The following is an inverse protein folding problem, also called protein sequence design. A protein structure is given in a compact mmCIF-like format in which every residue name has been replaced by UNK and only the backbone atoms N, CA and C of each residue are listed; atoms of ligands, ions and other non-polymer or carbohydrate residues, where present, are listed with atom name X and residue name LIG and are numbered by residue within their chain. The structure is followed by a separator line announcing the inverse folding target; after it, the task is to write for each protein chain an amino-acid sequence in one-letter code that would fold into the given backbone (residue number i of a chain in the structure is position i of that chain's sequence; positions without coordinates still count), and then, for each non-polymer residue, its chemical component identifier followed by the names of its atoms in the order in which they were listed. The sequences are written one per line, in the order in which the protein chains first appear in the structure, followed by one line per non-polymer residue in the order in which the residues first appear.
data_IF_201691384676
#
_entry.id   IF_201691384676
#
_cell.length_a   1.000
_cell.length_b   1.000
_cell.length_c   1.000
_cell.angle_alpha   90.00
_cell.angle_beta   90.00
_cell.angle_gamma   90.00
#
_symmetry.space_group_name_H-M   'P 1'
#
loop_
_entity.id
_entity.type
_entity.pdbx_description
1 polymer ?
#
# COMPACT_ATOMS: atom_id res chain seq x y z
N UNK A 1 -8.62 73.85 -22.65
CA UNK A 1 -8.68 75.28 -22.17
C UNK A 1 -9.93 75.42 -22.57
N UNK A 2 -11.21 75.49 -21.57
CA UNK A 2 -11.30 76.06 -20.28
C UNK A 2 -12.52 75.78 -19.46
N UNK A 3 -12.18 76.06 -17.92
CA UNK A 3 -12.72 75.84 -16.89
C UNK A 3 -14.54 76.58 -17.17
N UNK A 4 -14.78 76.09 -16.08
CA UNK A 4 -14.95 75.55 -14.66
C UNK A 4 -16.36 76.17 -14.17
N UNK A 5 -17.46 75.60 -13.30
CA UNK A 5 -18.80 75.17 -13.08
C UNK A 5 -19.01 74.63 -12.08
N UNK A 6 -19.04 74.93 -10.51
CA UNK A 6 -19.37 73.83 -9.33
C UNK A 6 -20.56 74.31 -8.76
N UNK A 7 -21.38 73.56 -8.00
CA UNK A 7 -21.93 73.69 -7.40
C UNK A 7 -23.63 73.39 -7.21
N UNK A 8 -24.18 72.72 -6.45
CA UNK A 8 -25.10 72.36 -5.21
C UNK A 8 -25.30 71.46 -4.89
N UNK A 9 -25.57 71.37 -3.41
CA UNK A 9 -25.70 70.12 -3.09
C UNK A 9 -27.35 70.29 -2.58
N UNK A 10 -28.11 69.26 -2.50
CA UNK A 10 -29.07 69.11 -1.72
C UNK A 10 -29.38 67.44 -0.68
N UNK A 11 -29.31 67.56 0.49
CA UNK A 11 -29.12 66.48 1.21
C UNK A 11 -30.51 65.84 1.27
N UNK A 12 -31.17 64.46 1.13
CA UNK A 12 -32.50 63.92 1.40
C UNK A 12 -31.93 62.67 1.94
N UNK A 13 -32.17 62.45 3.16
CA UNK A 13 -32.28 61.60 4.14
C UNK A 13 -33.19 60.42 4.09
N UNK A 14 -32.54 59.33 3.33
CA UNK A 14 -33.73 58.10 3.27
C UNK A 14 -33.18 57.64 4.96
N UNK A 15 -33.73 57.02 5.44
CA UNK A 15 -33.71 55.74 6.53
C UNK A 15 -34.32 54.86 5.95
N UNK A 16 -33.69 53.46 5.53
CA UNK A 16 -34.26 52.48 4.95
C UNK A 16 -33.94 51.21 6.24
N UNK A 17 -34.85 50.36 6.47
CA UNK A 17 -34.64 49.26 7.72
C UNK A 17 -33.76 47.80 7.04
N UNK A 18 -33.49 47.46 8.43
CA UNK A 18 -32.52 46.06 7.69
C UNK A 18 -33.14 44.97 7.29
N UNK A 19 -32.69 44.51 6.40
CA UNK A 19 -32.69 43.04 6.19
C UNK A 19 -31.13 42.72 6.55
N UNK A 20 -30.56 41.85 7.42
CA UNK A 20 -29.51 41.22 7.88
C UNK A 20 -29.96 39.67 6.98
N UNK A 21 -30.11 39.72 6.27
CA UNK A 21 -30.23 38.08 5.65
C UNK A 21 -28.57 37.38 5.80
N UNK A 22 -28.79 36.81 6.90
CA UNK A 22 -28.41 35.55 7.29
C UNK A 22 -28.12 34.88 5.96
N UNK A 23 -27.26 34.68 5.10
CA UNK A 23 -26.95 33.60 4.01
C UNK A 23 -26.37 33.12 5.25
N UNK A 24 -26.70 32.25 6.03
CA UNK A 24 -26.27 30.90 6.56
C UNK A 24 -24.96 30.15 5.26
N UNK A 25 -24.14 30.16 4.84
CA UNK A 25 -22.98 29.82 4.20
C UNK A 25 -23.31 28.47 4.68
N UNK A 26 -24.21 27.45 4.14
CA UNK A 26 -24.35 26.31 4.25
C UNK A 26 -23.38 25.60 3.66
N UNK A 27 -21.96 25.46 4.56
CA UNK A 27 -20.88 24.36 3.99
C UNK A 27 -21.89 23.39 3.82
N UNK A 28 -21.58 23.18 2.20
CA UNK A 28 -21.97 21.59 1.60
C UNK A 28 -20.73 20.57 2.61
N UNK A 29 -21.59 20.18 3.67
CA UNK A 29 -20.23 19.22 4.79
C UNK A 29 -20.90 17.89 3.73
N UNK A 30 -19.50 17.56 3.01
CA UNK A 30 -19.60 16.19 2.73
C UNK A 30 -20.03 15.70 4.11
N UNK A 31 -20.85 14.96 4.08
CA UNK A 31 -21.06 13.49 5.11
C UNK A 31 -19.73 12.80 5.07
N UNK A 32 -18.85 13.07 5.12
CA UNK A 32 -17.41 12.32 5.51
C UNK A 32 -18.46 10.94 6.03
N UNK A 33 -18.49 9.99 5.55
CA UNK A 33 -18.98 8.72 6.22
C UNK A 33 -17.87 8.26 7.32
N UNK A 34 -18.20 7.60 8.21
CA UNK A 34 -17.50 7.19 9.42
C UNK A 34 -16.15 6.42 8.43
N UNK A 35 -15.09 6.53 9.00
CA UNK A 35 -13.64 5.69 8.25
C UNK A 35 -14.05 4.15 8.40
N UNK A 36 -13.84 3.42 7.44
CA UNK A 36 -13.79 1.84 7.17
C UNK A 36 -12.54 1.68 7.21
N UNK A 37 -12.15 0.30 7.96
CA UNK A 37 -11.18 -0.58 8.25
C UNK A 37 -10.84 -1.30 6.98
N UNK A 38 -9.68 -1.34 6.04
CA UNK A 38 -9.76 -2.21 5.25
C UNK A 38 -8.79 -3.68 6.06
N UNK A 39 -9.22 -4.71 6.23
CA UNK A 39 -9.06 -5.89 6.86
C UNK A 39 -8.04 -6.79 6.00
N UNK A 40 -6.80 -6.97 5.96
CA UNK A 40 -6.12 -8.37 4.98
C UNK A 40 -5.97 -8.87 6.22
N UNK A 41 -6.62 -10.55 5.75
CA UNK A 41 -6.32 -11.52 6.30
C UNK A 41 -5.08 -12.54 4.73
N UNK A 42 -4.26 -12.87 5.60
CA UNK A 42 -3.34 -13.67 4.38
C UNK A 42 -2.77 -15.12 5.25
N UNK A 43 -2.57 -16.29 4.39
CA UNK A 43 -2.66 -17.36 5.24
C UNK A 43 -1.43 -17.90 4.33
N UNK A 44 -0.20 -17.88 4.94
CA UNK A 44 1.11 -18.71 4.47
C UNK A 44 0.84 -20.16 4.23
N UNK A 45 1.33 -21.00 3.42
CA UNK A 45 2.33 -22.19 3.61
C UNK A 45 3.24 -22.30 4.06
N UNK A 46 3.95 -23.26 5.32
CA UNK A 46 4.94 -23.07 5.83
C UNK A 46 5.82 -24.29 4.89
N UNK A 47 5.60 -24.87 4.65
CA UNK A 47 5.82 -26.13 3.80
C UNK A 47 6.53 -25.95 2.45
N UNK A 48 6.08 -24.69 1.32
CA UNK A 48 6.54 -24.23 0.41
C UNK A 48 7.75 -23.16 0.80
N UNK A 49 8.16 -22.33 2.11
CA UNK A 49 9.37 -21.85 1.76
C UNK A 49 10.00 -23.03 2.38
N UNK A 50 9.95 -23.24 3.64
CA UNK A 50 10.76 -24.73 4.39
C UNK A 50 11.46 -25.37 3.28
N UNK A 51 10.96 -25.59 2.03
CA UNK A 51 11.59 -26.41 0.92
C UNK A 51 12.51 -25.53 0.04
N UNK A 52 12.59 -24.04 0.45
CA UNK A 52 13.93 -23.50 -0.37
C UNK A 52 15.13 -23.74 0.12
N UNK A 53 16.48 -22.92 -0.59
CA UNK A 53 17.63 -23.12 -0.23
C UNK A 53 17.59 -22.79 1.30
N UNK A 54 17.19 -21.30 1.88
CA UNK A 54 17.21 -21.02 2.91
C UNK A 54 15.97 -21.27 4.14
N UNK A 55 15.25 -21.88 3.67
CA UNK A 55 14.30 -22.26 4.74
C UNK A 55 13.99 -20.95 5.70
N UNK A 56 13.90 -19.86 5.41
CA UNK A 56 13.29 -19.07 5.63
C UNK A 56 11.71 -18.37 5.50
N UNK A 57 11.24 -17.85 6.60
CA UNK A 57 9.69 -17.32 6.07
C UNK A 57 9.97 -16.12 4.93
N UNK A 58 8.91 -15.88 3.96
CA UNK A 58 9.29 -14.63 2.98
C UNK A 58 9.25 -13.64 3.58
N UNK A 59 9.80 -12.84 2.55
CA UNK A 59 9.52 -11.09 2.82
C UNK A 59 8.20 -10.60 2.16
N UNK A 60 7.75 -10.36 2.53
CA UNK A 60 6.23 -9.31 1.78
C UNK A 60 6.02 -8.17 1.99
N UNK A 61 5.37 -7.39 1.15
CA UNK A 61 4.71 -5.83 1.40
C UNK A 61 2.98 -6.26 1.47
N UNK A 62 2.15 -4.98 1.97
CA UNK A 62 0.85 -4.87 1.27
C UNK A 62 1.25 -3.27 0.90
N UNK A 63 0.26 -2.79 0.16
CA UNK A 63 0.42 -1.34 -0.36
C UNK A 63 -1.09 -0.58 -1.13
N UNK A 64 -1.74 -0.01 -0.52
CA UNK A 64 -2.53 0.90 -1.37
C UNK A 64 -2.41 2.04 -2.33
N UNK A 65 -3.13 1.74 -3.65
CA UNK A 65 -2.76 3.10 -4.24
C UNK A 65 -4.24 3.89 -4.84
N UNK A 66 -4.74 4.79 -4.91
CA UNK A 66 -5.71 5.42 -5.20
C UNK A 66 -6.06 4.78 -7.03
N UNK A 67 -7.17 5.16 -7.24
CA UNK A 67 -7.68 4.78 -8.82
C UNK A 67 -6.86 5.75 -9.47
N UNK A 68 -6.15 6.84 -8.83
CA UNK A 68 -5.23 7.82 -9.71
C UNK A 68 -4.25 7.43 -9.84
N UNK A 69 -3.26 6.91 -8.89
CA UNK A 69 -2.41 6.53 -8.59
C UNK A 69 -1.66 8.04 -7.69
N UNK A 70 -2.37 8.82 -7.02
CA UNK A 70 -1.93 9.87 -6.54
C UNK A 70 -1.80 9.61 -5.07
N UNK A 71 -2.32 8.72 -4.60
CA UNK A 71 -2.10 8.60 -3.11
C UNK A 71 -1.03 7.13 -3.09
N UNK A 72 -0.21 6.70 -2.42
CA UNK A 72 0.60 5.53 -2.42
C UNK A 72 0.36 5.12 -0.42
N UNK A 73 -0.12 4.09 -0.18
CA UNK A 73 0.14 4.26 1.32
C UNK A 73 0.54 3.05 1.53
N UNK A 74 1.96 2.48 2.21
CA UNK A 74 2.43 1.24 2.76
C UNK A 74 1.34 0.88 3.98
N UNK A 75 0.96 -0.42 3.82
CA UNK A 75 0.29 -0.98 5.04
C UNK A 75 0.49 -1.64 5.64
N UNK A 76 1.47 -2.88 5.16
CA UNK A 76 2.71 -3.77 6.14
C UNK A 76 3.70 -3.81 5.25
N UNK A 77 5.21 -3.93 6.04
CA UNK A 77 5.82 -5.03 5.48
C UNK A 77 6.73 -5.73 6.01
N UNK A 78 7.49 -6.78 5.96
CA UNK A 78 8.28 -7.58 6.67
C UNK A 78 9.45 -6.24 6.99
N UNK A 79 9.88 -6.49 8.28
CA UNK A 79 10.98 -5.84 9.00
C UNK A 79 12.18 -6.17 8.03
N UNK A 80 12.94 -7.03 7.81
CA UNK A 80 13.99 -6.96 7.05
C UNK A 80 14.04 -6.54 5.94
N UNK A 81 13.03 -6.13 5.42
CA UNK A 81 12.90 -5.36 3.92
C UNK A 81 12.84 -3.91 4.42
N UNK A 82 11.82 -3.80 5.02
CA UNK A 82 11.21 -2.22 5.88
C UNK A 82 12.22 -1.69 7.02
N UNK A 83 13.38 -2.34 7.40
CA UNK A 83 14.42 -1.45 8.37
C UNK A 83 15.65 -1.85 7.66
N UNK A 84 15.78 -2.97 5.88
CA UNK A 84 16.76 -2.64 5.57
C UNK A 84 18.18 -3.27 6.61
N UNK A 85 17.58 -4.30 7.62
CA UNK A 85 17.94 -4.89 8.34
C UNK A 85 18.15 -6.47 8.59
N UNK A 86 19.09 -7.03 6.93
CA UNK A 86 19.75 -7.77 6.66
C UNK A 86 20.82 -8.66 7.41
N UNK A 87 21.01 -8.22 8.62
CA UNK A 87 22.70 -8.48 9.04
C UNK A 87 23.71 -7.17 8.62
N UNK A 88 24.16 -6.37 9.14
CA UNK A 88 25.01 -5.28 8.85
C UNK A 88 24.01 -4.42 8.28
N UNK A 89 24.86 -3.31 7.52
CA UNK A 89 24.39 -2.26 6.55
C UNK A 89 23.84 -2.65 5.19
N UNK A 90 23.37 -3.72 5.00
CA UNK A 90 23.31 -4.60 3.38
C UNK A 90 21.77 -4.52 3.83
N UNK A 91 21.21 -4.13 2.64
CA UNK A 91 20.21 -4.01 1.48
C UNK A 91 20.62 -5.01 0.22
N UNK A 92 18.56 -5.63 0.63
CA UNK A 92 18.49 -6.80 -0.45
C UNK A 92 17.92 -6.36 -1.41
N UNK A 93 18.37 -5.70 -2.72
CA UNK A 93 17.76 -4.45 -4.23
C UNK A 93 16.44 -5.77 -4.78
N UNK A 94 16.39 -7.15 -4.21
CA UNK A 94 15.08 -7.94 -4.85
C UNK A 94 14.35 -8.16 -4.10
N UNK A 95 14.41 -8.19 -2.94
CA UNK A 95 13.65 -9.11 -2.23
C UNK A 95 12.38 -8.15 -2.34
N UNK A 96 11.91 -6.88 -2.29
CA UNK A 96 10.39 -6.40 -2.66
C UNK A 96 11.15 -4.95 -3.32
N UNK A 97 11.67 -4.97 -4.40
CA UNK A 97 12.17 -4.29 -5.42
C UNK A 97 10.45 -3.59 -6.13
N UNK A 98 9.92 -4.08 -6.22
CA UNK A 98 8.38 -2.91 -7.10
C UNK A 98 7.64 -2.17 -5.42
N UNK A 99 7.84 -2.53 -3.92
CA UNK A 99 7.38 -2.09 -3.18
C UNK A 99 8.06 -0.88 -2.93
N UNK A 100 9.58 -1.49 -3.20
CA UNK A 100 10.46 -0.19 -2.70
C UNK A 100 10.66 1.07 -3.62
N UNK A 101 10.66 1.04 -5.14
CA UNK A 101 9.93 1.70 -5.75
C UNK A 101 8.51 2.99 -5.95
N UNK A 102 7.83 1.89 -4.59
CA UNK A 102 6.17 2.47 -4.26
C UNK A 102 6.80 3.38 -3.00
N UNK A 103 7.20 2.75 -2.11
CA UNK A 103 7.63 3.28 -0.68
C UNK A 103 8.74 4.63 -1.09
N UNK A 104 9.42 4.61 -1.93
CA UNK A 104 10.21 5.67 -2.78
C UNK A 104 9.42 7.16 -2.83
N UNK A 105 8.33 6.73 -3.39
CA UNK A 105 7.10 8.05 -4.00
C UNK A 105 6.42 8.03 -2.89
N UNK A 106 5.90 7.84 -1.90
CA UNK A 106 5.79 7.59 -0.45
C UNK A 106 6.08 8.81 0.35
N UNK A 107 7.42 8.18 0.14
CA UNK A 107 8.00 9.33 1.22
C UNK A 107 8.67 10.11 1.02
N UNK A 108 8.66 10.19 -0.87
CA UNK A 108 9.82 11.03 -1.48
C UNK A 108 11.50 10.70 -0.82
N UNK A 109 11.93 9.77 -0.29
CA UNK A 109 13.17 9.20 -0.25
C UNK A 109 13.84 8.56 -1.42
N UNK A 110 14.95 9.19 -1.82
CA UNK A 110 16.23 8.42 -3.11
C UNK A 110 16.30 7.02 -2.95
N UNK A 111 16.38 6.32 -1.98
CA UNK A 111 17.09 5.57 -1.42
C UNK A 111 15.79 4.08 -1.14
N UNK A 112 16.58 2.96 -1.32
CA UNK A 112 15.64 2.00 -0.45
C UNK A 112 15.46 2.12 1.40
N UNK A 113 14.08 1.41 2.00
CA UNK A 113 14.66 1.46 3.45
C UNK A 113 15.77 1.06 3.79
N UNK A 114 16.41 1.59 4.81
CA UNK A 114 17.96 1.30 5.51
C UNK A 114 17.71 1.43 6.77
N UNK A 115 18.72 0.96 7.76
CA UNK A 115 18.87 1.55 9.16
C UNK A 115 18.36 2.97 9.95
N UNK A 116 18.73 3.63 8.83
CA UNK A 116 19.49 4.96 8.84
C UNK A 116 17.90 5.90 8.41
N UNK A 117 16.96 4.90 7.93
CA UNK A 117 16.15 5.27 7.78
C UNK A 117 15.04 4.50 6.73
N UNK A 118 14.26 4.17 7.99
CA UNK A 118 13.23 2.75 7.61
C UNK A 118 11.96 2.71 7.39
N UNK A 119 11.51 1.89 6.72
CA UNK A 119 9.68 1.93 6.70
C UNK A 119 9.54 2.42 8.63
N UNK A 120 8.36 3.26 8.56
CA UNK A 120 7.56 3.65 10.02
C UNK A 120 7.68 2.05 10.91
N UNK A 121 7.48 2.01 11.86
CA UNK A 121 7.22 0.83 12.49
C UNK A 121 6.24 0.44 12.69
N UNK A 122 4.86 1.23 12.68
CA UNK A 122 3.45 1.33 12.72
C UNK A 122 3.31 0.24 11.70
N UNK A 123 4.35 0.14 10.37
CA UNK A 123 3.78 -1.03 9.16
C UNK A 123 4.67 -1.44 8.99
N UNK A 124 5.60 -1.90 9.71
CA UNK A 124 6.81 -3.27 9.99
C UNK A 124 6.62 -4.13 10.75
N UNK A 125 6.59 -5.46 10.12
CA UNK A 125 6.47 -6.37 11.44
C UNK A 125 7.05 -7.78 10.98
N UNK A 126 7.46 -8.43 12.31
CA UNK A 126 8.12 -10.19 11.73
C UNK A 126 7.39 -11.21 10.75
N UNK A 127 7.61 -11.48 9.58
CA UNK A 127 7.20 -12.69 9.07
C UNK A 127 5.91 -13.68 9.98
N UNK A 128 4.97 -13.53 10.38
CA UNK A 128 4.34 -14.38 10.77
C UNK A 128 4.68 -15.73 10.48
N UNK A 129 4.43 -16.85 11.10
CA UNK A 129 4.89 -18.22 10.96
C UNK A 129 3.52 -19.22 9.82
N UNK A 130 2.37 -18.46 9.67
CA UNK A 130 1.53 -18.74 9.05
C UNK A 130 0.47 -17.85 8.45
N UNK A 131 -0.53 -17.37 9.59
CA UNK A 131 -1.57 -16.03 9.41
C UNK A 131 -1.17 -14.82 9.98
N UNK A 132 -1.47 -13.91 9.22
CA UNK A 132 -0.84 -12.41 9.08
C UNK A 132 -2.81 -11.65 8.99
N UNK A 133 -2.85 -11.04 9.93
CA UNK A 133 -3.90 -9.81 9.95
C UNK A 133 -3.39 -8.59 9.88
N UNK A 134 -3.75 -7.57 9.11
CA UNK A 134 -3.97 -6.22 9.74
C UNK A 134 -4.51 -4.94 8.57
N UNK A 135 -4.50 -3.69 9.55
CA UNK A 135 -5.68 -2.89 8.92
C UNK A 135 -5.35 -1.61 8.59
N UNK A 136 -5.96 -1.11 7.91
CA UNK A 136 -5.70 0.31 7.82
C UNK A 136 -7.35 1.15 7.51
N UNK A 137 -7.21 1.93 8.24
CA UNK A 137 -8.30 2.89 7.93
C UNK A 137 -7.95 4.18 6.77
N UNK A 138 -9.54 3.80 5.92
CA UNK A 138 -9.54 4.94 4.69
C UNK A 138 -11.17 5.54 4.53
N UNK A 139 -11.39 6.76 4.00
CA UNK A 139 -12.66 6.81 3.98
C UNK A 139 -13.38 6.64 3.43
N UNK A 140 -14.89 6.26 4.29
CA UNK A 140 -15.62 5.45 3.45
C UNK A 140 -16.04 6.03 2.15
N UNK A 141 -16.55 4.76 1.54
CA UNK A 141 -16.97 4.80 -0.17
C UNK A 141 -15.35 5.01 -1.07
N UNK A 142 -14.64 5.54 -0.65
CA UNK A 142 -13.42 5.70 -1.25
C UNK A 142 -12.86 4.06 -2.00
N UNK A 143 -12.53 4.38 -3.44
CA UNK A 143 -11.70 2.86 -3.98
C UNK A 143 -10.38 2.93 -3.83
N UNK A 144 -9.73 2.30 -3.81
CA UNK A 144 -8.46 1.59 -3.67
C UNK A 144 -8.00 0.40 -4.81
N UNK A 145 -7.05 0.54 -5.50
CA UNK A 145 -6.10 -0.14 -5.77
C UNK A 145 -5.17 -1.39 -4.78
N UNK A 146 -5.10 -2.04 -4.23
CA UNK A 146 -4.51 -2.68 -3.20
C UNK A 146 -3.44 -3.93 -4.13
N UNK A 147 -2.36 -3.97 -3.23
CA UNK A 147 -1.19 -4.60 -4.24
C UNK A 147 -0.61 -5.61 -2.90
N UNK A 148 -0.02 -6.86 -3.26
CA UNK A 148 1.00 -7.49 -2.58
C UNK A 148 2.02 -7.91 -3.26
N UNK A 149 3.05 -8.25 -3.11
CA UNK A 149 4.73 -8.60 -3.50
C UNK A 149 5.19 -9.17 -2.20
N UNK A 150 5.64 -10.50 -2.77
CA UNK A 150 6.00 -11.44 -1.85
C UNK A 150 7.13 -12.32 -2.60
N UNK A 151 8.14 -12.44 -1.42
CA UNK A 151 9.33 -13.14 -1.90
C UNK A 151 9.83 -14.62 -1.34
N UNK A 152 10.44 -15.24 -1.55
CA UNK A 152 10.83 -16.48 -1.10
C UNK A 152 12.32 -16.38 -0.88
N UNK A 153 13.05 -16.08 -0.47
CA UNK A 153 14.64 -15.88 -1.27
C UNK A 153 15.29 -17.23 -0.75
N UNK A 154 15.85 -17.39 -1.88
CA UNK A 154 16.36 -18.76 -2.36
C UNK A 154 15.38 -19.87 -2.57
N UNK A 155 14.30 -19.35 -2.99
CA UNK A 155 13.67 -20.45 -4.01
C UNK A 155 14.01 -21.02 -5.36
N UNK A 156 15.03 -21.70 -5.83
CA UNK A 156 15.53 -22.05 -6.46
C UNK A 156 14.91 -23.05 -7.67
N UNK A 157 14.79 -22.83 -8.82
CA UNK A 157 14.40 -24.28 -9.49
C UNK A 157 15.14 -23.87 -11.07
N UNK A 158 14.45 -24.48 -12.04
CA UNK A 158 15.59 -24.43 -13.32
C UNK A 158 15.40 -23.29 -14.18
N UNK A 159 14.56 -23.10 -14.11
CA UNK A 159 14.24 -21.24 -15.22
C UNK A 159 15.21 -20.12 -13.55
N UNK A 160 14.98 -20.70 -12.63
CA UNK A 160 15.40 -19.19 -11.65
C UNK A 160 16.65 -20.64 -10.97
N UNK A 161 17.48 -20.15 -11.63
CA UNK A 161 18.97 -21.10 -10.83
C UNK A 161 19.75 -20.05 -9.97
N UNK A 162 20.55 -20.81 -9.51
CA UNK A 162 21.75 -20.10 -8.77
C UNK A 162 22.45 -19.60 -9.22
N UNK A 163 23.08 -20.29 -10.51
CA UNK A 163 24.01 -19.83 -11.96
C UNK A 163 22.80 -20.15 -12.64
N UNK A 164 22.59 -19.24 -13.59
CA UNK A 164 21.88 -19.11 -15.09
C UNK A 164 23.08 -19.99 -15.97
N UNK A 165 22.05 -20.17 -17.03
CA UNK A 165 22.57 -20.76 -18.04
C UNK A 165 24.04 -20.09 -18.72
N UNK A 166 24.16 -18.76 -18.96
CA UNK A 166 24.77 -17.88 -19.00
C UNK A 166 26.57 -17.73 -18.31
N UNK A 167 26.26 -18.48 -17.18
CA UNK A 167 26.91 -18.61 -16.01
C UNK A 167 26.88 -17.19 -15.90
N UNK A 168 26.09 -16.27 -15.08
CA UNK A 168 25.91 -15.25 -14.36
C UNK A 168 25.30 -16.16 -13.17
N UNK A 169 25.68 -15.32 -11.63
CA UNK A 169 25.61 -15.72 -10.48
C UNK A 169 24.38 -14.85 -9.73
N UNK A 170 23.22 -15.51 -9.40
CA UNK A 170 22.40 -14.74 -8.06
C UNK A 170 23.36 -14.38 -7.12
N UNK A 171 23.83 -13.44 -6.93
CA UNK A 171 24.07 -12.70 -5.55
C UNK A 171 23.48 -12.34 -4.62
N UNK A 172 22.05 -12.27 -4.55
CA UNK A 172 21.49 -11.98 -3.67
C UNK A 172 20.78 -12.95 -3.36
N UNK A 173 20.70 -14.52 -3.94
CA UNK A 173 20.06 -15.15 -3.07
C UNK A 173 18.77 -15.53 -3.78
N UNK A 174 18.20 -14.60 -4.42
CA UNK A 174 16.85 -14.55 -4.76
C UNK A 174 16.13 -15.56 -5.05
N UNK A 175 16.64 -16.74 -5.92
CA UNK A 175 15.61 -17.78 -6.26
C UNK A 175 14.85 -17.20 -7.54
N UNK A 176 13.13 -17.52 -7.70
CA UNK A 176 12.50 -16.95 -8.37
C UNK A 176 12.11 -15.88 -7.66
N UNK A 177 11.77 -15.16 -8.49
CA UNK A 177 11.28 -13.69 -8.37
C UNK A 177 10.41 -12.98 -7.71
N UNK A 178 10.61 -11.95 -6.97
CA UNK A 178 9.22 -11.49 -6.32
C UNK A 178 8.01 -11.69 -7.19
N UNK A 179 6.82 -12.03 -6.54
CA UNK A 179 5.41 -11.93 -7.46
C UNK A 179 4.49 -10.82 -6.82
N UNK A 180 3.99 -10.22 -7.72
CA UNK A 180 2.78 -9.66 -7.41
C UNK A 180 1.61 -9.54 -7.69
N UNK A 181 0.07 -9.72 -6.56
CA UNK A 181 -0.85 -9.91 -6.65
C UNK A 181 -1.29 -8.06 -6.58
N UNK A 182 -2.47 -7.98 -7.35
CA UNK A 182 -3.29 -6.78 -7.35
C UNK A 182 -4.88 -7.33 -6.99
N UNK A 183 -5.55 -6.63 -6.47
CA UNK A 183 -7.21 -6.46 -6.30
C UNK A 183 -7.33 -5.09 -5.82
N UNK A 184 -9.12 -4.53 -6.25
CA UNK A 184 -9.82 -3.68 -6.07
C UNK A 184 -10.70 -3.46 -5.13
N UNK A 185 -10.94 -2.77 -4.24
CA UNK A 185 -12.05 -2.57 -2.96
C UNK A 185 -12.54 -1.66 -2.91
N UNK A 186 -14.08 -1.29 -2.83
CA UNK A 186 -14.66 -0.20 -2.63
C UNK A 186 -14.50 -0.42 -0.59
N UNK A 187 -14.54 1.15 -0.01
CA UNK A 187 -14.48 0.97 1.46
C UNK A 187 -15.86 0.67 1.50
N UNK A 188 -16.28 -0.02 1.51
CA UNK A 188 -17.59 -0.40 2.68
C UNK A 188 -18.08 -1.66 3.25
N UNK A 189 -18.38 -1.17 4.49
CA UNK A 189 -18.72 -2.52 5.75
C UNK A 189 -19.06 -3.67 4.92
N UNK A 190 -18.68 -4.58 5.25
CA UNK A 190 -18.61 -6.34 4.22
C UNK A 190 -18.67 -6.20 3.03
N UNK A 191 -17.79 -5.16 2.29
CA UNK A 191 -17.05 -5.65 0.90
C UNK A 191 -16.38 -6.68 1.26
N UNK A 192 -16.12 -7.65 0.48
CA UNK A 192 -14.87 -7.97 0.16
C UNK A 192 -13.98 -8.50 -1.45
N UNK A 193 -12.65 -8.72 -1.29
CA UNK A 193 -12.11 -8.55 -2.55
C UNK A 193 -11.13 -9.65 -2.24
N UNK A 194 -10.56 -10.38 -3.17
CA UNK A 194 -9.24 -11.55 -3.30
C UNK A 194 -8.83 -11.29 -4.89
N UNK A 195 -7.81 -10.73 -4.50
CA UNK A 195 -6.51 -10.45 -5.79
C UNK A 195 -6.09 -11.50 -6.39
N UNK A 196 -5.86 -10.82 -7.73
CA UNK A 196 -5.21 -12.12 -8.98
C UNK A 196 -3.73 -11.79 -8.80
N UNK A 197 -3.28 -12.89 -9.05
CA UNK A 197 -1.39 -12.84 -9.54
C UNK A 197 -1.14 -11.90 -10.72
N UNK A 198 -0.42 -11.06 -11.04
CA UNK A 198 -0.31 -9.97 -12.05
C UNK A 198 0.89 -10.05 -12.59
N UNK A 199 1.85 -10.76 -12.00
CA UNK A 199 3.25 -10.67 -12.66
C UNK A 199 4.05 -10.83 -11.37
N UNK A 200 5.55 -10.54 -12.02
CA UNK A 200 6.97 -10.71 -11.12
C UNK A 200 7.34 -9.65 -11.45
N UNK A 201 8.46 -9.78 -10.69
CA UNK A 201 9.89 -9.11 -10.83
C UNK A 201 11.17 -9.41 -11.25
N UNK A 202 12.17 -8.16 -11.84
CA UNK A 202 13.40 -10.04 -12.46
C UNK A 202 14.25 -10.67 -11.10
N UNK A 203 14.56 -11.36 -11.24
CA UNK A 203 15.94 -12.21 -10.56
C UNK A 203 16.97 -11.29 -9.61
N UNK A 204 17.67 -10.42 -10.89
CA UNK A 204 18.68 -10.47 -10.55
C UNK A 204 19.15 -8.93 -10.77
N UNK A 205 17.83 -7.90 -11.03
CA UNK A 205 17.77 -6.80 -10.85
C UNK A 205 16.66 -6.27 -9.86
N UNK A 206 17.04 -4.96 -9.57
CA UNK A 206 16.23 -4.14 -8.77
C UNK A 206 14.81 -3.34 -9.67
N UNK A 207 13.82 -3.87 -10.20
CA UNK A 207 13.04 -3.18 -10.98
C UNK A 207 11.87 -2.24 -10.34
N UNK A 208 10.93 -1.52 -11.11
CA UNK A 208 9.82 -0.49 -10.82
C UNK A 208 8.62 -1.02 -11.72
N UNK A 209 8.67 -2.10 -12.38
CA UNK A 209 7.66 -2.50 -13.39
C UNK A 209 7.59 -3.47 -13.21
N UNK A 210 5.90 -3.74 -13.49
CA UNK A 210 6.18 -5.78 -13.41
C UNK A 210 6.42 -6.13 -14.69
N UNK A 211 6.70 -7.60 -14.29
CA UNK A 211 6.77 -8.20 -15.77
C UNK A 211 5.40 -9.69 -15.64
N UNK A 212 4.75 -9.25 -16.66
CA UNK A 212 3.43 -10.28 -16.89
C UNK A 212 3.55 -11.11 -17.00
N UNK A 213 4.96 -11.22 -17.37
CA UNK A 213 5.07 -12.71 -17.92
C UNK A 213 5.52 -14.08 -16.10
N UNK A 214 4.74 -15.19 -16.36
CA UNK A 214 5.32 -15.72 -15.23
C UNK A 214 5.45 -17.08 -15.51
N UNK A 215 6.30 -17.41 -16.47
CA UNK A 215 6.76 -18.47 -16.99
C UNK A 215 8.07 -18.48 -15.87
N UNK A 216 8.31 -20.00 -15.83
CA UNK A 216 9.08 -20.58 -14.79
C UNK A 216 8.68 -20.50 -13.48
N UNK A 217 7.76 -19.69 -13.06
CA UNK A 217 7.15 -19.44 -11.77
C UNK A 217 6.32 -20.78 -11.08
N UNK A 218 7.12 -21.42 -10.19
CA UNK A 218 6.62 -22.98 -9.82
C UNK A 218 5.91 -22.69 -8.68
N UNK A 219 6.75 -22.52 -7.32
CA UNK A 219 6.50 -22.42 -5.85
C UNK A 219 6.17 -21.00 -4.99
N UNK A 220 7.13 -20.23 -5.72
CA UNK A 220 6.40 -19.02 -5.28
C UNK A 220 5.11 -18.52 -5.44
N UNK A 221 4.07 -19.39 -6.46
CA UNK A 221 2.58 -18.28 -6.19
C UNK A 221 1.52 -19.68 -5.18
N UNK A 222 2.64 -20.72 -5.04
CA UNK A 222 1.66 -21.62 -3.86
C UNK A 222 2.22 -21.18 -2.36
N UNK A 223 2.63 -19.74 -2.14
CA UNK A 223 3.01 -19.29 -0.75
C UNK A 223 2.04 -18.98 -0.38
N UNK A 224 0.88 -18.13 -0.55
CA UNK A 224 -0.40 -18.13 -0.52
C UNK A 224 -1.48 -18.75 -0.79
N UNK A 225 -1.58 -19.53 0.72
CA UNK A 225 -2.73 -20.03 0.76
C UNK A 225 -4.51 -19.42 0.65
N UNK A 226 -4.21 -18.21 1.19
CA UNK A 226 -5.51 -17.30 1.40
C UNK A 226 -4.87 -16.18 1.28
N UNK A 227 -5.64 -15.04 0.28
CA UNK A 227 -5.63 -13.67 0.50
C UNK A 227 -7.12 -13.39 0.12
N UNK A 228 -7.72 -12.67 0.98
CA UNK A 228 -8.54 -12.07 1.38
C UNK A 228 -8.72 -10.35 2.06
N UNK A 229 -9.55 -9.74 1.77
CA UNK A 229 -9.42 -8.18 2.44
C UNK A 229 -11.10 -8.01 2.22
N UNK A 230 -11.23 -7.54 3.64
CA UNK A 230 -12.71 -7.01 4.19
C UNK A 230 -12.57 -5.81 4.33
N UNK A 231 -14.00 -4.76 4.23
CA UNK A 231 -14.28 -3.92 4.78
C UNK A 231 -15.01 -3.64 5.89
N UNK A 232 -14.54 -3.15 7.19
CA UNK A 232 -15.24 -3.73 8.26
C UNK A 232 -15.53 -2.39 8.79
N UNK A 233 -16.73 -2.05 9.62
CA UNK A 233 -17.26 -0.85 10.39
C UNK A 233 -16.04 -0.48 11.69
N UNK A 234 -15.55 0.83 11.70
CA UNK A 234 -14.70 0.78 12.92
C UNK A 234 -15.48 1.11 14.42
N UNK A 235 -16.86 0.69 14.18
CA UNK A 235 -17.55 0.68 15.18
C UNK A 235 -17.21 -0.86 16.26
N UNK A 236 -16.35 -0.34 17.44
CA UNK A 236 -16.60 -1.34 18.25
C UNK A 236 -17.06 -2.01 19.21
N UNK A 237 -17.44 -3.15 19.41
CA UNK A 237 -18.63 -3.87 20.47
C UNK A 237 -18.81 -3.02 21.48
N UNK A 238 -20.65 -2.14 21.18
CA UNK A 238 -21.36 -2.52 22.27
C UNK A 238 -22.20 -3.11 21.99
N UNK A 239 -21.82 -4.39 22.61
CA UNK A 239 -22.95 -5.47 23.13
C UNK A 239 -24.32 -5.09 24.34
N UNK A 240 -24.91 -4.33 23.55
CA UNK A 240 -26.48 -4.00 24.66
C UNK A 240 -26.49 -5.12 25.69
N UNK A 241 -26.05 -4.67 26.94
CA UNK A 241 -26.80 -5.55 27.88
C UNK A 241 -27.75 -4.82 28.24
N UNK A 242 -28.71 -6.69 27.84
CA UNK A 242 -30.30 -6.18 27.93
C UNK A 242 -30.42 -5.89 29.31
N UNK A 243 -31.66 -5.67 29.64
CA UNK A 243 -32.12 -5.25 30.97
C UNK A 243 -32.18 -6.66 31.82
#
# INVERSE_FOLDING_TARGET
MTRLGSRLIFFCAGILLACCAFFGCRSLGTEQGEPVALHFSLSLDPDIYKQSHYKKPPQFAIWLEDAMGAEIRTVWVTEKTGAGSWGGKIVRPVSLPYWVSRWKKETGSSGAPTPENPAVDAVTGATPAQDLACETQVSAGSRWDYYIEINVSGDYNYSFAAVSKDGKRDKNGNGQPSIIYKGQITALPGRRSVPRLIGRTDQFESVDRIIEDLEGISTAKEVFSKIEVTGKSCNGGAVAGDK
#
